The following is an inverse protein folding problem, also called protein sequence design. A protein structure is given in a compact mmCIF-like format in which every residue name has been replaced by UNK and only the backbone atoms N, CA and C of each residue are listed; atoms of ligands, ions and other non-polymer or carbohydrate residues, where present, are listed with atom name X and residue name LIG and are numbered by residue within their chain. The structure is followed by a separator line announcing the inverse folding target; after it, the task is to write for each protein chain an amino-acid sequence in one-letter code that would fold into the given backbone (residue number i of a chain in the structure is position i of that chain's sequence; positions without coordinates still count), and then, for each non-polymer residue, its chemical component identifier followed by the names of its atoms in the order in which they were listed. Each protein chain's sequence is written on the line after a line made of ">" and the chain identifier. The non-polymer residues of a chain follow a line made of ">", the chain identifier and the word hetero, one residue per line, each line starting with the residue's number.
data_IF_383432979774
#
_entry.id   IF_383432979774
#
_cell.length_a   1.000
_cell.length_b   1.000
_cell.length_c   1.000
_cell.angle_alpha   90.00
_cell.angle_beta   90.00
_cell.angle_gamma   90.00
#
_symmetry.space_group_name_H-M   'P 1'
#
loop_
_entity.id
_entity.type
_entity.pdbx_description
1 polymer ?
#
# COMPACT_ATOMS: atom_id res chain seq x y z
N UNK A 1 -3.66 -21.14 -2.01
CA UNK A 1 -3.00 -20.22 -2.58
C UNK A 1 -3.36 -18.39 -1.91
N UNK A 2 -1.92 -17.88 -2.50
CA UNK A 2 -1.66 -16.52 -1.62
C UNK A 2 -1.83 -15.20 -2.74
N UNK A 3 -1.72 -14.14 -2.38
CA UNK A 3 -1.89 -13.13 -3.01
C UNK A 3 -0.60 -12.32 -2.05
N UNK A 4 -0.11 -11.37 -2.36
CA UNK A 4 0.85 -10.52 -2.20
C UNK A 4 0.50 -8.88 -2.75
N UNK A 5 0.43 -7.66 -2.31
CA UNK A 5 0.69 -6.31 -1.94
C UNK A 5 1.90 -5.34 -1.92
N UNK A 6 2.51 -4.70 -2.57
CA UNK A 6 3.69 -3.71 -2.27
C UNK A 6 3.53 -2.59 -2.88
N UNK A 7 3.78 -1.41 -1.63
CA UNK A 7 3.54 0.19 -1.73
C UNK A 7 5.16 0.20 -1.95
N UNK A 8 5.35 1.09 -3.79
CA UNK A 8 6.82 1.02 -3.75
C UNK A 8 6.24 3.37 -3.81
N UNK A 9 7.93 3.45 -2.99
CA UNK A 9 8.51 4.96 -3.40
C UNK A 9 9.48 4.53 -4.26
N UNK A 10 9.68 6.55 -4.45
CA UNK A 10 10.52 6.92 -5.48
C UNK A 10 11.97 6.37 -5.48
N UNK A 11 12.57 6.87 -4.14
CA UNK A 11 13.91 6.99 -3.44
C UNK A 11 13.87 5.86 -2.69
N UNK A 12 12.89 4.93 -2.14
CA UNK A 12 13.20 4.05 -0.96
C UNK A 12 12.97 2.69 -1.66
N UNK A 13 12.29 3.05 -2.47
CA UNK A 13 11.63 1.28 -3.07
C UNK A 13 10.36 1.01 -2.47
N UNK A 14 10.81 -0.71 -2.24
CA UNK A 14 9.43 -1.27 -1.15
C UNK A 14 9.56 -0.70 -0.08
N UNK A 15 8.08 0.19 0.35
CA UNK A 15 7.79 0.57 1.65
C UNK A 15 6.59 0.09 2.59
N UNK A 16 6.06 -0.66 1.93
CA UNK A 16 5.14 -1.75 2.72
C UNK A 16 4.41 -2.89 2.05
N UNK A 17 4.64 -4.20 2.33
CA UNK A 17 4.05 -5.24 1.75
C UNK A 17 3.58 -6.09 2.85
N UNK A 18 2.21 -6.79 1.88
CA UNK A 18 1.05 -7.67 2.61
C UNK A 18 1.11 -8.78 1.79
N UNK A 19 1.44 -9.81 2.60
CA UNK A 19 0.79 -11.43 2.24
C UNK A 19 -0.68 -11.91 2.76
N UNK A 20 -1.15 -12.56 2.14
CA UNK A 20 -2.52 -12.88 2.78
C UNK A 20 -2.87 -14.31 2.17
N UNK A 21 -3.69 -15.40 2.52
CA UNK A 21 -4.22 -16.06 2.17
C UNK A 21 -5.21 -16.01 1.53
N UNK A 22 -5.36 -16.57 0.42
CA UNK A 22 -6.37 -16.39 -0.61
C UNK A 22 -6.49 -14.61 -1.60
N UNK A 23 -7.82 -14.72 -1.72
CA UNK A 23 -7.85 -13.37 -2.91
C UNK A 23 -7.12 -12.05 -1.85
N UNK A 24 -6.94 -11.19 -2.10
CA UNK A 24 -6.71 -9.61 -1.28
C UNK A 24 -7.99 -9.21 -2.06
N UNK A 25 -9.31 -8.84 -0.98
CA UNK A 25 -10.30 -8.23 -0.92
C UNK A 25 -10.07 -6.69 -0.52
N UNK A 26 -11.13 -6.24 -0.96
CA UNK A 26 -11.73 -4.83 -0.28
C UNK A 26 -11.48 -4.34 1.55
N UNK A 27 -11.56 -5.31 2.21
CA UNK A 27 -11.16 -5.48 3.04
C UNK A 27 -10.00 -5.52 4.08
N UNK A 28 -9.46 -6.34 3.25
CA UNK A 28 -7.67 -6.31 3.61
C UNK A 28 -6.93 -5.00 2.89
N UNK A 29 -7.71 -4.60 1.85
CA UNK A 29 -6.91 -3.88 0.97
C UNK A 29 -7.04 -2.40 2.28
N UNK A 30 -8.45 -2.06 2.30
CA UNK A 30 -8.74 -0.81 3.06
C UNK A 30 -7.28 -1.04 4.98
N UNK A 31 -7.22 -2.04 5.50
CA UNK A 31 -6.28 -2.53 6.34
C UNK A 31 -5.38 -2.37 6.20
N UNK A 32 -4.34 -2.80 5.02
CA UNK A 32 -3.21 -2.45 3.95
C UNK A 32 -2.78 -1.12 3.76
N UNK A 33 -4.11 -0.27 3.39
CA UNK A 33 -3.62 1.46 3.20
C UNK A 33 -3.79 1.65 4.98
N UNK A 34 -4.21 1.57 5.49
CA UNK A 34 -4.62 1.84 7.02
C UNK A 34 -3.14 2.00 7.91
N UNK A 35 -2.94 0.49 7.89
CA UNK A 35 -2.21 0.09 9.05
C UNK A 35 -0.64 -0.06 8.18
N UNK A 36 -0.76 -0.39 7.22
CA UNK A 36 0.79 -0.19 6.65
C UNK A 36 1.32 1.05 5.42
N UNK A 37 0.13 1.31 5.10
CA UNK A 37 0.83 2.64 3.83
C UNK A 37 0.94 4.03 3.89
N UNK A 38 -0.02 4.11 4.82
CA UNK A 38 -0.64 5.54 5.65
C UNK A 38 0.50 6.20 6.25
N UNK A 39 1.12 5.10 7.77
CA UNK A 39 1.96 5.46 7.86
C UNK A 39 3.35 5.93 7.25
N UNK A 40 3.50 5.57 6.20
CA UNK A 40 4.53 6.10 5.07
C UNK A 40 4.50 7.29 4.78
N UNK A 41 3.38 7.25 4.23
CA UNK A 41 2.88 8.80 3.89
C UNK A 41 3.01 9.99 4.58
N UNK A 42 3.20 11.43 3.72
CA UNK A 42 2.91 12.84 4.43
C UNK A 42 1.93 13.77 4.01
N UNK A 43 1.32 14.77 4.63
CA UNK A 43 0.59 15.70 4.13
C UNK A 43 0.89 16.12 2.46
N UNK A 44 0.15 16.26 1.71
CA UNK A 44 0.66 17.07 0.24
C UNK A 44 0.93 18.60 0.37
N UNK A 45 2.39 19.18 0.11
CA UNK A 45 2.77 18.02 -0.96
C UNK A 45 4.20 17.71 -0.28
N UNK A 46 4.14 17.12 0.63
CA UNK A 46 5.65 16.22 1.13
C UNK A 46 5.89 14.91 0.92
N UNK A 47 7.14 14.49 0.45
CA UNK A 47 7.42 13.09 0.27
C UNK A 47 6.06 11.92 0.62
N UNK A 48 6.12 10.72 -0.58
CA UNK A 48 5.07 10.11 -0.59
C UNK A 48 3.48 10.40 0.02
N UNK A 49 2.96 11.69 -0.39
CA UNK A 49 1.71 12.21 -0.36
C UNK A 49 0.68 11.68 -1.37
N UNK A 50 1.43 11.37 -2.38
CA UNK A 50 0.25 10.79 -3.01
C UNK A 50 0.19 9.33 -3.50
N UNK A 51 -1.00 8.72 -3.07
CA UNK A 51 -0.87 7.28 -3.77
C UNK A 51 -1.71 7.15 -5.17
N UNK A 52 -1.03 6.47 -6.20
CA UNK A 52 -1.16 6.12 -7.38
C UNK A 52 -1.69 3.82 -7.54
N UNK A 53 -2.69 4.12 -7.92
CA UNK A 53 -3.30 2.72 -7.59
C UNK A 53 -4.03 2.38 -9.23
N UNK A 54 -3.99 1.11 -9.34
CA UNK A 54 -4.87 0.70 -10.18
C UNK A 54 -6.53 1.00 -10.16
N UNK A 55 -7.45 0.37 -11.04
CA UNK A 55 -8.94 0.72 -10.98
C UNK A 55 -9.60 -0.63 -10.66
N UNK A 56 -8.72 -1.34 -10.59
CA UNK A 56 -9.45 -2.90 -10.12
C UNK A 56 -11.10 -2.83 -9.78
#
# INVERSE_FOLDING_TARGET
>A
QFSMVAALALDEGIVATKVVEGSFVQKTFVEYLRDDVLPMSTPYPGPCSVLVLDNA
#
